data_IF_737937607952
#
_entry.id   IF_737937607952
#
_cell.length_a   1.000
_cell.length_b   1.000
_cell.length_c   1.000
_cell.angle_alpha   90.00
_cell.angle_beta   90.00
_cell.angle_gamma   90.00
#
_symmetry.space_group_name_H-M   'P 1'
#
loop_
_entity.id
_entity.type
_entity.pdbx_description
1 polymer ?
#
# COMPACT_ATOMS: atom_id res chain seq x y z
N UNK A 1 -6.72 -13.03 -7.35
CA UNK A 1 -7.31 -11.21 -7.46
C UNK A 1 -6.49 -11.01 -8.60
N UNK A 2 -6.88 -10.60 -9.74
CA UNK A 2 -6.48 -9.86 -10.62
C UNK A 2 -5.40 -8.74 -10.71
N UNK A 3 -4.65 -8.60 -11.50
CA UNK A 3 -4.06 -6.73 -11.38
C UNK A 3 -4.76 -5.69 -11.95
N UNK A 4 -5.91 -5.94 -12.29
CA UNK A 4 -6.82 -5.00 -12.63
C UNK A 4 -7.44 -4.63 -11.09
N UNK A 5 -7.50 -5.02 -10.21
CA UNK A 5 -8.73 -4.88 -8.86
C UNK A 5 -7.96 -4.63 -7.84
N UNK A 6 -6.49 -4.95 -8.20
CA UNK A 6 -5.34 -4.24 -7.46
C UNK A 6 -5.64 -2.73 -7.90
N UNK A 7 -5.46 -2.78 -8.85
CA UNK A 7 -5.53 -0.75 -9.38
C UNK A 7 -6.84 -0.61 -8.87
N UNK A 8 -7.65 -1.08 -9.06
CA UNK A 8 -9.14 -0.20 -8.60
C UNK A 8 -8.89 -0.22 -7.04
N UNK A 9 -8.31 -0.72 -5.86
CA UNK A 9 -8.29 -0.42 -4.65
C UNK A 9 -7.34 0.50 -4.37
N UNK A 10 -6.10 0.50 -5.48
CA UNK A 10 -4.92 2.11 -5.26
C UNK A 10 -5.86 2.73 -5.93
N UNK A 11 -6.77 3.10 -6.99
CA UNK A 11 -6.97 4.32 -7.25
C UNK A 11 -8.45 4.74 -6.20
N UNK A 12 -9.06 3.41 -5.73
CA UNK A 12 -10.02 4.70 -4.46
C UNK A 12 -8.99 4.71 -3.09
N UNK A 13 -8.27 4.39 -2.93
CA UNK A 13 -7.33 5.13 -1.99
C UNK A 13 -6.55 6.42 -2.20
N UNK A 14 -6.43 6.49 -3.63
CA UNK A 14 -5.59 8.20 -3.79
C UNK A 14 -7.04 8.84 -4.24
N UNK A 15 -8.14 8.48 -4.32
CA UNK A 15 -9.52 9.31 -5.09
C UNK A 15 -10.31 9.59 -3.13
N UNK A 16 -9.93 8.81 -2.36
CA UNK A 16 -10.56 9.53 -0.64
C UNK A 16 -9.10 9.99 -0.32
N UNK A 17 -8.08 10.09 -0.73
CA UNK A 17 -6.75 11.29 0.36
C UNK A 17 -6.61 12.59 -0.47
N UNK A 18 -6.67 12.45 -2.45
CA UNK A 18 -7.33 13.86 -2.93
C UNK A 18 -8.59 14.20 -1.89
N UNK A 19 -9.89 13.63 -1.91
CA UNK A 19 -11.23 13.86 -1.45
C UNK A 19 -11.14 14.83 0.25
N UNK A 20 -9.88 14.30 0.83
CA UNK A 20 -9.70 14.87 1.98
C UNK A 20 -8.56 16.24 2.28
N UNK A 21 -8.15 16.54 0.84
CA UNK A 21 -7.19 17.82 0.68
C UNK A 21 -5.79 17.08 0.94
N UNK A 22 -5.22 15.96 0.86
CA UNK A 22 -3.78 15.43 0.62
C UNK A 22 -3.10 16.48 -0.73
N UNK A 23 -2.54 17.24 -0.66
CA UNK A 23 -1.29 17.07 -1.91
C UNK A 23 -0.64 16.25 -2.15
N UNK A 24 -0.43 15.01 -1.88
CA UNK A 24 0.57 14.13 -2.58
C UNK A 24 0.49 13.09 -1.68
N UNK A 25 -0.10 11.98 -2.39
CA UNK A 25 -0.13 10.56 -2.15
C UNK A 25 0.54 9.33 -2.76
N UNK A 26 0.67 8.57 -2.08
CA UNK A 26 1.49 7.12 -2.40
C UNK A 26 1.01 6.12 -1.78
N UNK A 27 0.14 5.07 -2.90
CA UNK A 27 -0.16 3.49 -2.30
C UNK A 27 0.32 2.66 -2.71
N UNK A 28 1.09 1.92 -2.22
CA UNK A 28 1.22 0.47 -2.50
C UNK A 28 0.16 -0.74 -2.27
N UNK A 29 0.42 -1.10 -3.24
CA UNK A 29 -0.96 -2.74 -2.26
C UNK A 29 -0.22 -4.24 -3.06
N UNK A 30 -0.11 -5.23 -2.38
CA UNK A 30 0.31 -6.26 -2.92
C UNK A 30 -0.51 -7.52 -2.19
N UNK A 31 -0.53 -8.68 -2.97
CA UNK A 31 -0.81 -9.55 -2.89
C UNK A 31 0.13 -10.99 -2.97
N UNK A 32 -0.04 -11.57 -2.36
CA UNK A 32 1.03 -13.00 -2.44
C UNK A 32 0.07 -14.38 -1.99
N UNK A 33 0.44 -15.05 -2.48
CA UNK A 33 -0.18 -16.54 -2.26
C UNK A 33 0.81 -17.78 -2.53
N UNK A 34 1.41 -18.48 -1.57
CA UNK A 34 2.47 -19.64 -1.85
C UNK A 34 2.07 -20.62 -1.47
N UNK A 35 2.83 -21.86 -1.46
CA UNK A 35 2.98 -23.37 -1.15
C UNK A 35 4.40 -23.66 -0.51
N UNK A 36 4.25 -24.09 0.77
CA UNK A 36 5.80 -24.85 1.46
C UNK A 36 5.29 -26.16 1.59
N UNK A 37 6.16 -27.30 0.90
CA UNK A 37 6.02 -28.28 1.69
C UNK A 37 7.38 -28.79 2.19
N UNK A 38 7.45 -29.13 3.36
CA UNK A 38 8.84 -30.71 3.90
C UNK A 38 8.66 -30.97 4.03
N UNK A 39 9.90 -32.12 3.96
CA UNK A 39 9.81 -33.45 4.14
C UNK A 39 10.88 -33.76 4.66
N UNK A 40 11.01 -35.11 5.88
CA UNK A 40 12.02 -35.50 6.29
C UNK A 40 11.87 -37.08 6.62
N UNK A 41 13.23 -37.69 6.43
CA UNK A 41 13.31 -39.05 6.08
C UNK A 41 12.30 -39.67 5.13
N UNK A 42 11.60 -39.29 4.37
CA UNK A 42 10.58 -39.39 3.24
C UNK A 42 9.62 -39.17 3.23
N UNK A 43 8.86 -38.69 4.59
CA UNK A 43 7.94 -38.38 4.88
C UNK A 43 7.54 -36.71 4.76
N UNK A 44 6.40 -36.06 4.66
CA UNK A 44 6.30 -35.02 4.53
C UNK A 44 6.33 -34.77 5.84
N UNK A 45 6.75 -33.49 6.59
CA UNK A 45 6.79 -33.28 7.30
C UNK A 45 5.72 -31.79 7.82
N UNK A 46 5.32 -30.34 7.21
CA UNK A 46 5.03 -29.41 6.97
C UNK A 46 4.42 -29.45 5.51
N UNK A 47 3.08 -28.72 5.34
CA UNK A 47 2.16 -28.21 4.84
C UNK A 47 1.84 -26.73 4.77
N UNK A 48 2.60 -25.65 4.56
CA UNK A 48 2.06 -24.61 4.51
C UNK A 48 1.33 -23.83 3.09
N UNK A 49 0.54 -22.91 3.18
CA UNK A 49 -0.63 -22.78 2.42
C UNK A 49 -0.26 -21.12 3.35
N UNK A 50 0.06 -20.20 2.25
CA UNK A 50 0.80 -18.45 2.55
C UNK A 50 -0.91 -18.07 1.69
N UNK A 51 -1.46 -16.85 2.08
CA UNK A 51 -2.35 -15.88 1.43
C UNK A 51 -2.03 -14.85 2.17
N UNK A 52 -1.07 -13.60 1.79
CA UNK A 52 -0.85 -12.58 2.38
C UNK A 52 -1.09 -11.50 1.23
N UNK A 53 -2.34 -10.36 1.89
CA UNK A 53 -2.64 -8.95 1.16
C UNK A 53 -2.16 -8.24 2.19
N UNK A 54 -1.90 -6.54 1.66
CA UNK A 54 -1.62 -5.65 2.11
C UNK A 54 -1.88 -4.19 1.14
N UNK A 55 -2.46 -3.19 2.00
CA UNK A 55 -2.64 -2.23 1.07
C UNK A 55 -1.84 -1.37 2.02
N UNK A 56 -0.66 -0.35 1.85
CA UNK A 56 -0.06 0.94 2.30
C UNK A 56 -0.09 2.33 1.63
N UNK A 57 -0.92 3.36 2.35
CA UNK A 57 -0.72 4.58 1.97
C UNK A 57 -0.24 4.90 2.97
N UNK A 58 0.79 6.16 2.42
CA UNK A 58 1.35 7.63 2.67
C UNK A 58 1.02 8.84 2.58
N UNK A 59 0.48 9.47 2.87
CA UNK A 59 0.13 10.98 3.01
C UNK A 59 0.70 11.79 3.27
N UNK A 60 1.22 12.84 1.91
CA UNK A 60 2.09 14.22 2.61
C UNK A 60 1.03 15.50 2.39
N UNK A 61 0.33 16.45 3.07
CA UNK A 61 -0.16 17.23 3.77
C UNK A 61 0.42 18.60 4.23
N UNK A 62 0.23 19.45 3.87
CA UNK A 62 1.09 20.72 4.24
C UNK A 62 2.58 20.52 4.80
N UNK A 63 3.51 19.41 3.98
CA UNK A 63 4.36 19.43 4.16
C UNK A 63 5.01 18.36 5.28
N UNK A 64 3.30 18.17 5.80
CA UNK A 64 3.67 16.72 7.13
C UNK A 64 3.54 15.22 6.38
N UNK A 65 4.29 14.13 7.08
CA UNK A 65 3.69 13.04 6.25
C UNK A 65 2.86 12.36 7.61
N UNK A 66 2.11 11.36 7.00
CA UNK A 66 1.66 10.38 7.68
C UNK A 66 1.54 9.12 7.17
N UNK A 67 1.40 7.93 7.57
CA UNK A 67 1.51 6.02 7.11
C UNK A 67 0.38 5.77 7.49
N UNK A 68 -0.42 4.76 7.19
CA UNK A 68 -1.47 3.79 7.57
C UNK A 68 -1.25 2.15 6.79
N UNK A 69 -1.12 1.03 7.25
CA UNK A 69 -1.66 -0.03 6.16
C UNK A 69 -2.53 -0.52 7.12
N UNK A 70 -2.84 -1.35 6.19
CA UNK A 70 -3.74 -2.52 6.53
C UNK A 70 -3.95 -4.01 5.46
N UNK A 71 -4.34 -5.15 5.74
CA UNK A 71 -4.13 -6.27 5.47
C UNK A 71 -5.88 -6.74 5.41
N UNK A 72 -6.49 -5.64 5.55
CA UNK A 72 -8.03 -5.65 4.95
C UNK A 72 -8.44 -4.58 3.77
N UNK A 73 -8.98 -5.49 2.70
CA UNK A 73 -8.96 -5.30 1.47
C UNK A 73 -10.17 -4.65 0.87
N UNK A 74 -11.08 -4.87 2.41
CA UNK A 74 -12.58 -4.23 1.75
C UNK A 74 -12.71 -2.57 2.06
N UNK A 75 -12.92 -2.43 1.29
CA UNK A 75 -14.00 -0.62 0.69
C UNK A 75 -13.51 0.10 2.27
N UNK A 76 -14.19 -0.35 3.20
CA UNK A 76 -14.40 0.27 4.81
C UNK A 76 -12.95 0.73 5.28
N UNK A 77 -12.27 -0.51 5.20
CA UNK A 77 -10.63 -0.73 6.25
C UNK A 77 -9.96 0.05 4.63
N UNK A 78 -9.97 0.46 3.68
CA UNK A 78 -9.33 1.38 2.92
C UNK A 78 -9.25 2.58 3.43
N UNK A 79 -10.60 2.98 3.34
CA UNK A 79 -11.52 4.78 3.93
C UNK A 79 -10.26 4.72 5.22
N UNK A 80 -10.72 3.92 6.18
CA UNK A 80 -10.27 3.97 7.76
C UNK A 80 -8.53 4.30 7.77
N UNK A 81 -7.97 3.61 6.51
CA UNK A 81 -6.41 3.51 6.52
C UNK A 81 -6.02 5.09 6.52
N UNK A 82 -7.06 5.49 4.99
CA UNK A 82 -6.49 6.71 4.34
C UNK A 82 -6.56 7.87 5.59
N UNK A 83 -7.87 7.83 6.44
CA UNK A 83 -8.51 8.72 7.38
C UNK A 83 -7.24 8.78 8.48
N UNK A 84 -6.71 7.53 8.74
CA UNK A 84 -5.83 7.58 9.80
C UNK A 84 -3.99 7.81 9.13
N UNK A 85 -3.77 7.68 8.41
CA UNK A 85 -2.87 8.50 7.50
C UNK A 85 -3.12 10.36 7.56
N UNK A 86 -4.09 10.53 7.73
CA UNK A 86 -4.33 11.89 7.31
C UNK A 86 -4.44 12.75 8.96
N UNK A 87 -4.70 11.63 9.34
CA UNK A 87 -4.77 12.35 11.35
C UNK A 87 -3.26 12.21 11.55
N UNK A 88 -2.88 11.16 10.75
CA UNK A 88 -1.30 10.84 11.56
C UNK A 88 -0.39 12.25 11.10
N UNK A 89 -0.56 12.89 9.79
CA UNK A 89 0.01 14.15 9.06
C UNK A 89 -0.66 15.12 9.61
N UNK A 90 -1.47 15.51 10.38
CA UNK A 90 -1.80 16.20 10.99
C UNK A 90 -1.30 16.48 12.78
N UNK A 91 -0.97 15.30 12.83
CA UNK A 91 -0.24 15.63 14.30
C UNK A 91 1.56 15.22 14.03
N UNK A 92 1.99 15.40 13.09
CA UNK A 92 3.49 15.37 12.60
C UNK A 92 3.79 16.65 12.88
N UNK A 93 5.15 16.95 12.68
CA UNK A 93 5.78 18.22 12.09
C UNK A 93 5.88 18.66 10.73
N UNK A 94 6.02 19.46 10.11
CA UNK A 94 6.11 20.01 8.97
C UNK A 94 7.72 19.49 8.59
N UNK A 95 7.90 18.98 7.37
CA UNK A 95 9.73 18.52 6.77
C UNK A 95 9.34 19.55 5.12
N UNK A 96 10.17 19.82 4.56
CA UNK A 96 10.12 20.52 3.89
C UNK A 96 10.95 19.66 2.29
N UNK A 97 11.32 18.44 3.25
CA UNK A 97 12.00 17.77 2.37
C UNK A 97 11.14 16.26 2.16
N UNK A 98 10.01 16.29 3.00
CA UNK A 98 9.42 15.19 2.78
C UNK A 98 8.03 15.54 1.64
N UNK A 99 8.32 14.44 0.41
CA UNK A 99 7.72 14.41 -0.76
C UNK A 99 7.62 13.50 -1.54
N UNK A 100 6.69 13.27 -2.26
CA UNK A 100 7.12 12.54 -3.56
C UNK A 100 8.07 12.46 -4.25
N UNK A 101 8.66 11.97 -5.10
CA UNK A 101 9.83 12.78 -6.16
C UNK A 101 9.29 13.55 -7.34
N UNK A 102 9.88 14.18 -7.45
CA UNK A 102 9.52 15.20 -8.85
C UNK A 102 9.13 14.22 -10.02
N UNK A 103 8.06 14.68 -10.64
CA UNK A 103 7.28 14.11 -11.70
C UNK A 103 7.93 13.13 -12.69
N UNK A 104 9.05 14.39 -13.43
CA UNK A 104 10.37 14.02 -14.21
C UNK A 104 11.21 12.90 -14.00
N UNK A 105 11.37 12.89 -12.43
CA UNK A 105 12.15 11.94 -11.81
C UNK A 105 11.37 10.04 -11.77
N UNK A 106 9.77 10.58 -11.63
CA UNK A 106 9.08 8.98 -11.98
C UNK A 106 9.53 7.36 -12.99
N UNK A 107 9.60 6.65 -12.51
CA UNK A 107 9.79 5.53 -13.18
C UNK A 107 8.41 5.51 -14.46
N UNK A 108 8.60 5.78 -16.17
CA UNK A 108 7.72 5.72 -16.52
C UNK A 108 7.64 4.83 -17.46
N UNK A 109 8.60 3.84 -17.80
CA UNK A 109 9.24 2.56 -18.14
C UNK A 109 9.57 1.63 -16.93
N UNK A 110 8.66 1.10 -16.57
CA UNK A 110 8.12 -0.29 -15.69
C UNK A 110 8.53 -1.20 -16.27
N UNK A 111 9.85 -1.91 -16.56
CA UNK A 111 10.14 -3.04 -16.72
C UNK A 111 9.52 -4.36 -16.12
N UNK A 112 8.72 -5.47 -16.83
CA UNK A 112 9.17 -6.74 -16.39
C UNK A 112 10.20 -7.41 -16.28
N UNK A 113 10.48 -7.90 -15.22
CA UNK A 113 11.58 -8.40 -14.32
C UNK A 113 11.67 -10.28 -14.26
N UNK A 114 10.26 -10.63 -14.79
CA UNK A 114 10.10 -11.65 -14.25
C UNK A 114 10.55 -12.58 -15.43
#
# INVERSE_FOLDING_TARGET
MGPGELEALVQKALDEARGKGVDQAEVAVSMDTGLSATARLGDVENLEYTNDRGLGVTVYKDSRKGNASTSDIRPQAILEAVDKACTFADCTAQDEHAGLADADLMCTDVKDLD
#
